data_IF_689495151259
#
_entry.id   IF_689495151259
#
_cell.length_a   1.000
_cell.length_b   1.000
_cell.length_c   1.000
_cell.angle_alpha   90.00
_cell.angle_beta   90.00
_cell.angle_gamma   90.00
#
_symmetry.space_group_name_H-M   'P 1'
#
loop_
_entity.id
_entity.type
_entity.pdbx_description
1 polymer ?
#
# COMPACT_ATOMS: atom_id res chain seq x y z
N UNK A 1 -109.46 -57.98 8.31
CA UNK A 1 -109.11 -56.47 8.24
C UNK A 1 -108.67 -56.19 9.44
N UNK A 2 -108.88 -56.42 10.62
CA UNK A 2 -107.73 -55.66 11.29
C UNK A 2 -106.33 -56.26 12.06
N UNK A 3 -105.87 -57.50 11.70
CA UNK A 3 -104.67 -58.18 11.31
C UNK A 3 -103.98 -57.23 10.65
N UNK A 4 -104.48 -56.85 9.11
CA UNK A 4 -103.62 -56.96 8.22
C UNK A 4 -102.85 -55.11 8.35
N UNK A 5 -104.60 -54.11 9.03
CA UNK A 5 -104.01 -52.53 8.87
C UNK A 5 -102.96 -52.96 10.11
N UNK A 6 -102.70 -54.25 11.48
CA UNK A 6 -101.90 -53.82 12.18
C UNK A 6 -100.56 -54.82 11.76
N UNK A 7 -100.60 -55.36 10.87
CA UNK A 7 -99.37 -55.24 9.94
C UNK A 7 -98.36 -54.33 9.42
N UNK A 8 -99.44 -53.42 8.40
CA UNK A 8 -99.52 -52.15 7.94
C UNK A 8 -98.95 -51.33 9.04
N UNK A 9 -99.16 -51.44 9.99
CA UNK A 9 -98.41 -50.12 10.84
C UNK A 9 -97.59 -50.75 11.56
N UNK A 10 -96.98 -52.03 11.67
CA UNK A 10 -95.90 -52.68 12.23
C UNK A 10 -94.47 -52.51 11.40
N UNK A 11 -94.55 -52.11 9.81
CA UNK A 11 -93.67 -52.31 8.45
C UNK A 11 -92.93 -51.25 9.00
N UNK A 12 -93.25 -49.64 9.73
CA UNK A 12 -92.13 -48.69 9.42
C UNK A 12 -91.49 -49.02 10.81
N UNK A 13 -92.01 -49.92 11.75
CA UNK A 13 -91.16 -49.76 12.96
C UNK A 13 -90.18 -50.94 12.36
N UNK A 14 -90.10 -51.61 12.15
CA UNK A 14 -89.58 -52.80 11.59
C UNK A 14 -88.09 -51.92 10.49
N UNK A 15 -88.38 -51.22 9.90
CA UNK A 15 -87.48 -50.69 8.43
C UNK A 15 -86.79 -49.74 9.52
N UNK A 16 -87.27 -48.92 10.65
CA UNK A 16 -86.65 -48.30 11.67
C UNK A 16 -85.68 -49.03 12.32
N UNK A 17 -85.82 -50.28 12.91
CA UNK A 17 -84.97 -51.25 13.46
C UNK A 17 -84.22 -51.75 12.86
N UNK A 18 -84.38 -51.73 11.62
CA UNK A 18 -83.38 -52.12 10.63
C UNK A 18 -82.37 -50.95 10.31
N UNK A 19 -82.38 -49.97 10.04
CA UNK A 19 -81.85 -48.89 10.14
C UNK A 19 -80.78 -48.25 11.20
N UNK A 20 -81.73 -48.34 12.32
CA UNK A 20 -81.11 -48.32 13.80
C UNK A 20 -79.87 -49.15 13.65
N UNK A 21 -80.31 -50.61 13.09
CA UNK A 21 -79.20 -51.83 13.71
C UNK A 21 -77.96 -51.71 12.61
N UNK A 22 -78.13 -51.02 11.42
CA UNK A 22 -77.28 -50.72 10.30
C UNK A 22 -76.60 -49.53 10.96
N UNK A 23 -76.96 -48.17 11.31
CA UNK A 23 -76.30 -47.26 11.63
C UNK A 23 -75.53 -47.93 13.35
N UNK A 24 -75.85 -48.83 14.13
CA UNK A 24 -74.75 -49.34 15.31
C UNK A 24 -73.85 -49.76 14.05
N UNK A 25 -74.10 -50.84 13.12
CA UNK A 25 -72.93 -51.46 12.91
C UNK A 25 -71.58 -50.87 12.26
N UNK A 26 -72.02 -49.56 11.66
CA UNK A 26 -71.63 -48.91 10.95
C UNK A 26 -70.27 -47.65 11.90
N UNK A 27 -71.39 -47.42 13.24
CA UNK A 27 -70.86 -46.63 14.54
C UNK A 27 -69.62 -47.64 15.14
N UNK A 28 -69.62 -48.94 15.20
CA UNK A 28 -69.20 -50.10 15.85
C UNK A 28 -68.00 -50.14 14.78
N UNK A 29 -67.74 -50.10 13.28
CA UNK A 29 -66.76 -50.63 12.19
C UNK A 29 -66.19 -49.18 12.28
N UNK A 30 -66.68 -47.75 12.33
CA UNK A 30 -65.84 -46.42 12.40
C UNK A 30 -65.28 -46.30 13.75
N UNK A 31 -65.68 -46.98 15.01
CA UNK A 31 -65.11 -46.88 15.94
C UNK A 31 -63.63 -47.70 15.96
N UNK A 32 -64.15 -48.93 15.46
CA UNK A 32 -63.16 -49.69 15.44
C UNK A 32 -61.80 -48.56 14.78
N UNK A 33 -61.97 -48.04 13.05
CA UNK A 33 -60.96 -47.82 12.63
C UNK A 33 -60.72 -46.63 13.31
N UNK A 34 -61.03 -45.72 14.17
CA UNK A 34 -60.44 -44.50 15.03
C UNK A 34 -59.52 -45.05 15.73
N UNK A 35 -59.95 -46.42 16.45
CA UNK A 35 -59.03 -47.59 17.63
C UNK A 35 -57.47 -47.71 16.56
N UNK A 36 -57.70 -47.96 15.26
CA UNK A 36 -56.55 -48.41 14.55
C UNK A 36 -56.24 -47.23 14.53
N UNK A 37 -56.35 -46.07 13.81
CA UNK A 37 -55.80 -44.82 13.62
C UNK A 37 -55.08 -44.92 14.71
N UNK A 38 -55.62 -44.74 16.09
CA UNK A 38 -55.08 -43.85 17.17
C UNK A 38 -53.53 -44.73 17.55
N UNK A 39 -53.62 -45.86 17.18
CA UNK A 39 -52.43 -46.87 17.77
C UNK A 39 -51.18 -46.61 16.91
N UNK A 40 -51.85 -45.84 15.31
CA UNK A 40 -50.93 -46.02 14.20
C UNK A 40 -50.13 -44.66 14.58
N UNK A 41 -51.18 -43.82 15.19
CA UNK A 41 -50.12 -41.97 15.07
C UNK A 41 -49.75 -42.66 16.53
N UNK A 42 -49.82 -43.25 17.79
CA UNK A 42 -49.24 -42.97 18.77
C UNK A 42 -47.72 -44.06 18.37
N UNK A 43 -48.05 -44.64 17.74
CA UNK A 43 -46.73 -45.69 16.55
C UNK A 43 -46.18 -44.51 16.00
N UNK A 44 -46.28 -43.82 15.30
CA UNK A 44 -45.58 -42.85 14.44
C UNK A 44 -44.98 -41.92 15.72
N UNK A 45 -46.01 -41.18 16.34
CA UNK A 45 -45.07 -40.54 17.80
C UNK A 45 -44.02 -41.23 18.33
N UNK A 46 -44.12 -41.99 18.78
CA UNK A 46 -42.98 -42.98 19.29
C UNK A 46 -42.05 -43.44 18.60
N UNK A 47 -42.36 -43.46 17.45
CA UNK A 47 -40.78 -43.86 16.29
C UNK A 47 -40.45 -42.31 16.02
N UNK A 48 -41.18 -41.36 16.01
CA UNK A 48 -40.07 -39.95 15.59
C UNK A 48 -39.59 -39.11 17.09
N UNK A 49 -40.46 -39.94 18.18
CA UNK A 49 -39.72 -39.65 19.69
C UNK A 49 -38.22 -40.33 19.79
N UNK A 50 -38.34 -41.53 18.97
CA UNK A 50 -36.82 -42.49 19.46
C UNK A 50 -36.01 -41.61 18.57
N UNK A 51 -35.96 -41.05 17.17
CA UNK A 51 -35.49 -40.82 16.21
C UNK A 51 -34.52 -39.38 16.49
N UNK A 52 -35.87 -38.45 17.61
CA UNK A 52 -35.52 -37.16 18.20
C UNK A 52 -33.76 -37.28 18.66
N UNK A 53 -33.32 -37.91 19.28
CA UNK A 53 -31.71 -37.99 19.58
C UNK A 53 -31.17 -38.04 18.79
N UNK A 54 -31.00 -38.75 17.37
CA UNK A 54 -30.43 -39.41 16.49
C UNK A 54 -30.43 -37.83 15.50
N UNK A 55 -31.39 -37.21 15.63
CA UNK A 55 -31.37 -36.13 14.39
C UNK A 55 -30.83 -35.27 14.98
N UNK A 56 -31.03 -34.73 16.42
CA UNK A 56 -30.16 -33.80 17.27
C UNK A 56 -28.77 -34.01 17.39
N UNK A 57 -28.25 -35.53 17.11
CA UNK A 57 -26.97 -35.29 17.45
C UNK A 57 -26.50 -34.81 15.69
N UNK A 58 -26.94 -35.52 14.89
CA UNK A 58 -26.70 -35.17 13.40
C UNK A 58 -27.03 -33.09 13.49
N UNK A 59 -27.54 -32.95 13.90
CA UNK A 59 -28.07 -31.29 13.99
C UNK A 59 -26.75 -30.71 14.70
N UNK A 60 -26.17 -31.25 15.43
CA UNK A 60 -25.07 -30.71 16.13
C UNK A 60 -23.50 -30.89 15.35
N UNK A 61 -23.71 -32.07 14.79
CA UNK A 61 -22.47 -32.73 14.31
C UNK A 61 -22.05 -32.05 12.75
N UNK A 62 -23.53 -31.30 12.03
CA UNK A 62 -23.32 -30.37 11.38
C UNK A 62 -23.04 -28.71 11.72
N UNK A 63 -23.23 -28.37 12.56
CA UNK A 63 -22.94 -27.28 13.65
C UNK A 63 -21.67 -27.17 13.19
N UNK A 64 -20.84 -28.22 13.91
CA UNK A 64 -19.56 -28.27 14.07
C UNK A 64 -18.76 -28.39 12.91
N UNK A 65 -19.30 -29.41 11.75
CA UNK A 65 -18.49 -28.91 10.75
C UNK A 65 -18.62 -27.82 10.28
N UNK A 66 -19.55 -26.77 10.22
CA UNK A 66 -20.10 -25.49 9.74
C UNK A 66 -18.67 -24.53 10.48
N UNK A 67 -18.57 -24.91 12.00
CA UNK A 67 -17.56 -24.34 12.48
C UNK A 67 -16.12 -24.21 12.08
N UNK A 68 -16.05 -25.94 12.05
CA UNK A 68 -14.48 -26.17 11.23
C UNK A 68 -14.35 -25.91 9.90
N UNK A 69 -15.38 -25.67 9.13
CA UNK A 69 -15.61 -24.88 7.86
C UNK A 69 -15.02 -23.52 8.04
N UNK A 70 -15.32 -22.89 8.81
CA UNK A 70 -15.24 -21.35 8.74
C UNK A 70 -13.84 -21.54 9.46
N UNK A 71 -13.21 -22.29 10.33
CA UNK A 71 -12.21 -22.04 10.89
C UNK A 71 -10.68 -22.28 9.75
N UNK A 72 -11.07 -23.40 8.96
CA UNK A 72 -10.86 -23.59 7.85
C UNK A 72 -10.58 -22.16 6.62
N UNK A 73 -11.49 -21.70 6.84
CA UNK A 73 -11.34 -20.34 5.43
C UNK A 73 -10.09 -19.52 6.20
N UNK A 74 -10.94 -19.61 7.70
CA UNK A 74 -9.81 -18.57 8.12
C UNK A 74 -8.51 -18.71 7.99
N UNK A 75 -7.59 -20.51 8.43
CA UNK A 75 -6.64 -20.40 8.15
C UNK A 75 -5.72 -20.50 6.82
N UNK A 76 -6.82 -20.61 6.55
CA UNK A 76 -6.50 -20.70 4.20
C UNK A 76 -6.29 -18.85 4.35
N UNK A 77 -7.38 -17.65 4.48
CA UNK A 77 -6.59 -16.61 4.40
C UNK A 77 -5.21 -16.09 4.55
N UNK A 78 -5.06 -16.61 6.01
CA UNK A 78 -3.98 -16.09 6.89
C UNK A 78 -2.88 -17.17 6.44
N UNK A 79 -2.83 -18.09 5.55
CA UNK A 79 -1.92 -18.79 4.52
C UNK A 79 -1.30 -17.99 3.66
N UNK A 80 -2.89 -17.48 2.55
CA UNK A 80 -2.65 -16.83 2.19
C UNK A 80 -1.86 -15.12 1.65
N UNK A 81 -2.15 -14.81 2.94
CA UNK A 81 -1.35 -13.63 3.45
C UNK A 81 0.02 -13.98 3.80
N UNK A 82 0.29 -14.85 4.55
CA UNK A 82 1.35 -14.58 4.75
C UNK A 82 2.29 -15.33 3.14
N UNK A 83 2.11 -15.72 2.53
CA UNK A 83 2.58 -16.51 1.10
C UNK A 83 2.42 -15.09 0.76
N UNK A 84 1.59 -14.43 0.42
CA UNK A 84 2.36 -13.00 0.06
C UNK A 84 3.07 -12.43 0.75
N UNK A 85 3.23 -11.78 1.68
CA UNK A 85 4.20 -11.18 2.69
C UNK A 85 5.65 -11.50 2.41
N UNK A 86 5.48 -13.20 2.00
CA UNK A 86 7.08 -13.64 2.00
C UNK A 86 7.52 -13.84 0.30
N UNK A 87 6.73 -13.53 -0.49
CA UNK A 87 6.78 -13.33 -1.59
C UNK A 87 7.83 -11.48 -1.78
N UNK A 88 6.79 -10.59 -0.91
CA UNK A 88 7.28 -9.07 -1.08
C UNK A 88 8.33 -9.24 -0.13
N UNK A 89 8.91 -10.06 0.84
CA UNK A 89 10.30 -9.96 1.70
C UNK A 89 11.21 -10.51 0.61
N UNK A 90 11.09 -11.91 -0.55
CA UNK A 90 12.14 -11.82 -1.50
C UNK A 90 12.27 -10.80 -2.21
N UNK A 91 10.93 -10.01 -2.76
CA UNK A 91 11.15 -8.69 -3.60
C UNK A 91 12.34 -7.85 -2.50
N UNK A 92 11.81 -7.34 -2.05
CA UNK A 92 12.90 -6.62 -1.46
C UNK A 92 13.97 -7.24 -0.32
N UNK A 93 13.93 -8.48 -0.65
CA UNK A 93 15.65 -8.73 -0.39
C UNK A 93 16.27 -8.17 -1.66
N UNK A 94 16.01 -9.00 -2.99
CA UNK A 94 16.53 -9.02 -4.23
C UNK A 94 16.73 -7.41 -4.50
N UNK A 95 15.68 -6.51 -3.81
CA UNK A 95 16.03 -5.07 -4.36
C UNK A 95 17.12 -4.54 -2.94
N UNK A 96 17.31 -5.26 -2.35
CA UNK A 96 18.31 -4.76 -0.98
C UNK A 96 19.92 -5.15 -1.68
N UNK A 97 19.74 -6.37 -2.47
CA UNK A 97 21.01 -7.26 -3.42
C UNK A 97 21.58 -6.24 -4.40
N UNK A 98 20.57 -5.85 -5.19
CA UNK A 98 20.84 -4.66 -5.89
C UNK A 98 21.28 -3.44 -5.95
N UNK A 99 20.92 -2.67 -4.71
CA UNK A 99 21.10 -1.70 -4.28
C UNK A 99 22.58 -1.79 -3.45
N UNK A 100 22.80 -3.02 -2.79
CA UNK A 100 24.19 -2.72 -2.42
C UNK A 100 25.28 -3.04 -3.78
N UNK A 101 25.08 -4.05 -4.58
CA UNK A 101 25.84 -4.02 -5.55
C UNK A 101 25.88 -2.28 -6.50
N UNK A 102 25.19 -1.74 -6.51
CA UNK A 102 25.25 -0.45 -6.61
C UNK A 102 25.85 0.90 -6.00
N UNK A 103 26.18 0.69 -4.44
CA UNK A 103 26.71 1.35 -3.81
C UNK A 103 28.22 0.82 -3.68
N UNK A 104 28.46 -0.58 -4.10
CA UNK A 104 29.83 -0.76 -4.14
C UNK A 104 30.26 -0.56 -5.15
N UNK A 105 29.77 -0.18 -6.54
CA UNK A 105 30.38 0.10 -7.78
C UNK A 105 30.77 1.52 -7.73
N UNK A 106 29.33 2.35 -6.97
CA UNK A 106 29.98 3.80 -6.87
C UNK A 106 30.79 4.28 -5.72
N UNK A 107 31.45 3.11 -4.90
CA UNK A 107 32.64 3.30 -3.66
C UNK A 107 33.87 3.46 -5.02
N UNK A 108 33.80 2.03 -5.80
CA UNK A 108 34.95 1.75 -6.90
C UNK A 108 34.49 2.76 -7.43
N UNK A 109 34.36 3.53 -8.50
CA UNK A 109 33.93 5.35 -8.88
C UNK A 109 34.27 6.00 -7.88
N UNK A 110 33.77 6.40 -6.75
CA UNK A 110 35.00 6.89 -6.00
C UNK A 110 36.02 7.33 -5.95
N UNK A 111 36.85 6.53 -5.67
CA UNK A 111 37.99 5.84 -5.44
C UNK A 111 38.51 6.24 -6.88
N UNK A 112 38.12 5.63 -7.53
CA UNK A 112 39.13 5.86 -8.86
C UNK A 112 39.05 7.52 -8.75
N UNK A 113 38.13 8.09 -9.05
CA UNK A 113 37.93 9.97 -9.09
C UNK A 113 38.93 10.52 -8.26
N UNK A 114 39.20 10.17 -7.26
CA UNK A 114 39.67 10.47 -5.83
C UNK A 114 40.56 10.39 -6.19
N UNK A 115 41.68 9.24 -6.77
CA UNK A 115 42.83 9.39 -7.29
C UNK A 115 43.26 10.04 -8.54
N UNK A 116 42.17 10.10 -9.73
CA UNK A 116 42.20 10.95 -10.77
C UNK A 116 42.22 12.29 -9.87
N UNK A 117 41.73 12.95 -9.31
CA UNK A 117 41.61 14.67 -8.22
C UNK A 117 42.86 14.55 -7.84
N UNK A 118 43.79 13.32 -7.35
CA UNK A 118 44.99 13.63 -6.58
C UNK A 118 46.26 13.86 -7.91
N UNK A 119 46.05 12.50 -8.98
CA UNK A 119 46.83 12.81 -9.93
C UNK A 119 47.05 14.51 -11.19
N UNK A 120 45.70 15.06 -11.12
CA UNK A 120 45.57 16.23 -11.45
C UNK A 120 45.79 17.31 -10.36
N UNK A 121 45.71 17.04 -9.29
CA UNK A 121 46.40 18.25 -8.01
C UNK A 121 48.04 17.93 -8.43
N UNK A 122 48.31 17.01 -8.23
CA UNK A 122 49.74 17.01 -8.78
C UNK A 122 50.04 17.80 -9.76
N UNK A 123 49.88 17.18 -10.82
CA UNK A 123 50.47 18.32 -12.16
C UNK A 123 50.35 19.46 -12.08
N UNK A 124 49.12 20.16 -11.17
CA UNK A 124 48.65 21.09 -11.06
C UNK A 124 49.80 21.92 -10.25
N UNK A 125 50.40 21.31 -9.44
CA UNK A 125 51.27 21.91 -8.00
C UNK A 125 52.89 21.63 -8.79
N UNK A 126 52.98 20.89 -10.20
CA UNK A 126 54.32 20.91 -10.79
C UNK A 126 54.32 21.95 -11.81
N UNK A 127 52.88 22.05 -12.35
CA UNK A 127 52.75 23.24 -13.26
C UNK A 127 52.87 24.87 -12.77
N UNK A 128 52.57 24.63 -11.32
CA UNK A 128 52.90 26.20 -10.77
C UNK A 128 54.17 26.15 -10.45
N UNK A 129 54.90 25.14 -9.86
CA UNK A 129 56.61 25.08 -9.56
C UNK A 129 57.40 25.26 -10.61
N UNK A 130 56.99 25.22 -12.30
CA UNK A 130 57.52 25.31 -13.25
C UNK A 130 57.43 26.83 -13.44
N UNK A 131 56.57 27.36 -13.62
CA UNK A 131 55.51 28.93 -13.79
C UNK A 131 56.93 29.50 -12.51
N UNK A 132 56.94 29.24 -10.99
CA UNK A 132 57.46 29.44 -10.54
C UNK A 132 58.99 29.87 -10.77
N UNK A 133 59.55 28.78 -11.53
CA UNK A 133 61.19 29.10 -11.88
C UNK A 133 61.47 30.16 -12.90
N UNK A 134 60.41 29.58 -14.02
CA UNK A 134 59.97 30.51 -14.76
C UNK A 134 60.54 32.27 -14.79
N UNK A 135 59.43 32.41 -13.48
CA UNK A 135 59.47 33.51 -12.87
C UNK A 135 60.36 34.09 -12.45
N UNK A 136 61.37 33.37 -11.96
CA UNK A 136 62.82 33.55 -11.04
C UNK A 136 63.60 33.70 -11.66
N UNK A 137 63.87 32.90 -12.84
CA UNK A 137 64.99 32.78 -14.08
C UNK A 137 64.53 34.79 -15.09
N UNK A 138 63.29 34.82 -15.39
CA UNK A 138 63.04 36.28 -15.73
C UNK A 138 63.63 37.18 -14.73
N UNK A 139 63.01 37.05 -13.43
CA UNK A 139 63.33 38.08 -12.29
C UNK A 139 64.71 38.38 -12.64
N UNK A 140 65.57 37.34 -12.68
CA UNK A 140 67.25 36.88 -12.56
C UNK A 140 67.97 37.85 -14.00
N UNK A 141 67.33 37.54 -15.07
CA UNK A 141 67.30 38.29 -16.44
C UNK A 141 67.65 39.80 -16.25
N UNK A 142 66.19 40.22 -15.46
CA UNK A 142 65.72 41.82 -15.30
C UNK A 142 67.01 42.29 -14.74
N UNK A 143 67.21 41.97 -13.60
CA UNK A 143 68.32 42.17 -12.64
C UNK A 143 69.18 42.06 -13.13
N UNK A 144 69.89 41.35 -13.94
CA UNK A 144 71.26 41.52 -15.28
C UNK A 144 71.01 42.54 -16.17
N UNK A 145 69.84 42.95 -16.86
CA UNK A 145 70.04 43.99 -17.96
C UNK A 145 69.95 45.37 -16.82
N UNK A 146 69.51 45.51 -15.62
CA UNK A 146 68.89 46.46 -14.23
C UNK A 146 71.00 47.11 -14.33
N UNK A 147 71.59 45.81 -14.02
CA UNK A 147 72.80 45.93 -13.64
C UNK A 147 73.82 46.42 -14.43
N UNK A 148 73.55 45.54 -15.64
CA UNK A 148 74.09 46.07 -17.28
C UNK A 148 73.94 47.75 -17.74
N UNK A 149 72.93 48.10 -17.56
CA UNK A 149 72.01 49.51 -17.23
C UNK A 149 73.08 50.28 -16.71
N UNK A 150 72.92 50.32 -15.09
CA UNK A 150 73.81 50.95 -14.23
C UNK A 150 75.43 50.93 -14.28
N UNK A 151 75.77 49.66 -15.30
CA UNK A 151 77.40 50.11 -14.78
C UNK A 151 77.54 50.83 -16.56
N UNK A 152 76.39 50.99 -17.56
CA UNK A 152 76.56 52.06 -18.66
C UNK A 152 76.54 52.97 -18.26
N UNK A 153 75.85 53.52 -17.26
CA UNK A 153 75.23 54.68 -17.11
C UNK A 153 76.75 55.12 -15.99
N UNK A 154 77.11 54.32 -14.98
CA UNK A 154 78.52 54.51 -14.66
C UNK A 154 79.80 54.52 -14.86
N UNK A 155 79.73 53.89 -16.50
CA UNK A 155 80.99 54.16 -17.47
C UNK A 155 80.83 55.29 -18.43
N UNK A 156 79.63 55.46 -18.76
CA UNK A 156 79.25 57.25 -18.89
C UNK A 156 79.21 58.27 -17.95
N UNK A 157 78.99 57.69 -17.06
CA UNK A 157 80.01 59.07 -16.08
C UNK A 157 81.53 58.91 -15.73
N UNK A 158 81.92 58.13 -15.56
CA UNK A 158 83.51 57.48 -15.66
C UNK A 158 84.30 57.87 -16.98
N UNK A 159 84.43 58.57 -17.76
CA UNK A 159 85.57 59.07 -19.15
C UNK A 159 86.77 59.50 -18.07
N UNK A 160 87.52 58.08 -17.64
CA UNK A 160 89.18 58.06 -17.81
C UNK A 160 89.79 57.11 -17.44
N UNK A 161 90.73 56.66 -18.30
CA UNK A 161 91.49 55.42 -18.13
C UNK A 161 91.58 53.90 -17.27
N UNK A 162 91.86 53.04 -18.95
CA UNK A 162 92.71 52.67 -19.08
C UNK A 162 93.54 51.35 -18.92
N UNK A 163 93.30 49.80 -19.23
CA UNK A 163 94.15 48.87 -19.34
C UNK A 163 93.99 47.91 -17.97
N UNK A 164 94.11 46.56 -18.58
CA UNK A 164 94.90 45.43 -19.28
C UNK A 164 94.74 44.11 -18.40
N UNK A 165 94.64 43.36 -19.59
CA UNK A 165 94.97 42.05 -19.52
C UNK A 165 94.45 40.21 -18.79
N UNK A 166 94.23 39.60 -19.29
CA UNK A 166 94.63 38.12 -19.13
C UNK A 166 94.01 36.60 -18.52
N UNK A 167 93.58 36.17 -18.87
CA UNK A 167 93.50 34.13 -18.66
C UNK A 167 93.00 33.25 -17.81
N UNK A 168 92.55 32.83 -18.94
CA UNK A 168 92.42 31.44 -19.00
C UNK A 168 91.66 30.50 -17.35
N UNK A 169 90.03 29.59 -17.31
CA UNK A 169 90.56 28.07 -17.17
C UNK A 169 89.26 27.71 -16.96
N UNK A 170 88.27 26.12 -17.93
CA UNK A 170 87.71 25.53 -17.84
C UNK A 170 87.85 24.44 -16.44
N UNK A 171 86.73 23.91 -15.94
CA UNK A 171 86.55 22.53 -16.06
C UNK A 171 84.89 22.08 -15.98
N UNK A 172 85.04 20.88 -16.53
CA UNK A 172 84.10 20.20 -17.08
C UNK A 172 83.48 18.95 -16.06
N UNK A 173 81.94 18.30 -15.40
CA UNK A 173 81.58 17.21 -15.43
C UNK A 173 80.12 17.65 -15.01
N UNK A 174 79.58 16.37 -16.21
CA UNK A 174 79.17 15.31 -16.72
C UNK A 174 78.06 14.76 -15.40
N UNK A 175 76.66 14.88 -15.76
CA UNK A 175 75.73 13.51 -15.49
C UNK A 175 74.76 13.01 -16.39
N UNK A 176 74.41 11.86 -17.05
CA UNK A 176 74.17 11.27 -17.99
C UNK A 176 73.06 11.05 -17.66
N UNK A 177 71.93 10.09 -18.80
CA UNK A 177 70.73 9.77 -18.96
C UNK A 177 69.64 9.66 -19.77
N UNK A 178 69.66 9.83 -21.14
CA UNK A 178 69.55 8.37 -21.84
C UNK A 178 67.78 7.64 -22.24
N UNK A 179 67.75 8.45 -23.53
CA UNK A 179 67.09 7.07 -24.72
C UNK A 179 65.43 7.20 -23.89
N UNK A 180 64.32 8.02 -25.16
CA UNK A 180 64.06 7.54 -26.47
C UNK A 180 63.03 8.00 -27.11
N UNK A 181 63.19 8.44 -27.78
CA UNK A 181 62.09 9.05 -29.08
C UNK A 181 61.07 8.59 -30.09
N UNK A 182 60.34 8.70 -31.01
CA UNK A 182 60.22 9.68 -31.95
C UNK A 182 59.16 10.72 -32.22
N UNK A 183 59.11 11.64 -32.83
CA UNK A 183 58.83 11.88 -34.52
C UNK A 183 58.86 13.26 -34.94
N UNK A 184 59.74 13.78 -35.89
CA UNK A 184 59.51 14.70 -37.04
C UNK A 184 58.69 15.48 -37.46
N UNK A 185 58.84 16.60 -38.31
CA UNK A 185 59.80 17.04 -38.69
C UNK A 185 60.35 18.66 -39.20
N UNK A 186 61.29 19.22 -38.75
CA UNK A 186 62.36 19.71 -39.83
C UNK A 186 61.60 20.28 -40.88
N UNK A 187 61.89 21.66 -40.87
CA UNK A 187 62.64 22.63 -41.98
C UNK A 187 63.34 23.26 -41.25
N UNK A 188 64.66 23.84 -42.18
CA UNK A 188 65.10 24.92 -42.46
C UNK A 188 66.96 25.04 -42.47
N UNK A 189 67.36 24.80 -43.35
CA UNK A 189 68.55 24.60 -43.54
C UNK A 189 68.81 26.24 -44.12
N UNK A 190 69.94 26.70 -43.62
CA UNK A 190 70.79 27.31 -44.60
C UNK A 190 72.36 27.86 -44.10
N UNK A 191 73.24 27.72 -44.85
CA UNK A 191 74.69 27.94 -44.38
C UNK A 191 75.24 28.94 -45.25
N UNK A 192 76.28 29.41 -44.27
CA UNK A 192 77.35 30.44 -44.27
C UNK A 192 77.34 31.36 -45.81
N UNK A 193 78.29 32.27 -45.61
CA UNK A 193 79.31 32.76 -46.05
C UNK A 193 80.06 34.44 -46.40
N UNK A 194 80.86 34.90 -45.59
CA UNK A 194 81.53 35.81 -45.66
C UNK A 194 81.59 36.91 -46.52
N UNK A 195 81.83 37.78 -45.92
CA UNK A 195 83.03 39.03 -46.36
C UNK A 195 82.58 40.30 -47.47
N UNK A 196 82.40 41.50 -46.53
CA UNK A 196 83.47 42.55 -46.79
C UNK A 196 82.78 43.62 -48.11
N UNK A 197 82.65 45.02 -48.24
CA UNK A 197 83.36 46.52 -48.67
C UNK A 197 82.03 46.71 -50.28
N UNK A 198 81.99 47.72 -49.83
CA UNK A 198 81.33 49.38 -50.52
C UNK A 198 80.61 49.42 -51.55
N UNK A 199 79.19 49.58 -51.23
CA UNK A 199 78.60 50.55 -52.29
C UNK A 199 77.80 50.38 -53.80
N UNK A 200 77.05 51.16 -54.64
CA UNK A 200 75.55 51.23 -53.60
C UNK A 200 74.38 51.03 -54.46
N UNK A 201 74.22 49.86 -54.47
CA UNK A 201 73.21 49.34 -55.40
C UNK A 201 72.13 48.32 -54.95
N UNK A 202 71.17 48.40 -53.99
CA UNK A 202 70.43 47.16 -53.17
C UNK A 202 68.77 47.66 -53.18
N UNK A 203 68.16 48.42 -53.66
CA UNK A 203 66.71 48.92 -53.34
C UNK A 203 65.78 47.44 -53.95
N UNK A 204 66.13 46.68 -54.54
CA UNK A 204 65.44 45.70 -55.12
C UNK A 204 65.44 44.16 -53.72
N UNK A 205 66.35 44.07 -53.17
CA UNK A 205 66.95 43.12 -52.22
C UNK A 205 65.83 43.48 -50.79
N UNK A 206 66.03 45.01 -50.73
CA UNK A 206 65.49 45.71 -49.40
C UNK A 206 63.65 45.33 -49.45
N UNK A 207 63.55 45.98 -50.88
CA UNK A 207 61.68 45.51 -51.32
C UNK A 207 61.43 44.46 -51.08
N UNK A 208 62.04 43.36 -51.54
CA UNK A 208 61.30 41.76 -51.50
C UNK A 208 61.80 41.39 -50.01
N UNK A 209 62.67 42.26 -49.20
CA UNK A 209 62.50 41.63 -47.56
C UNK A 209 61.70 42.66 -47.02
N UNK A 210 61.04 43.33 -47.02
CA UNK A 210 60.49 44.42 -46.80
C UNK A 210 58.32 43.60 -46.52
N UNK A 211 58.76 43.32 -48.55
CA UNK A 211 57.28 42.40 -48.50
C UNK A 211 57.84 40.71 -47.97
N UNK A 212 58.49 40.39 -47.73
CA UNK A 212 58.90 38.93 -46.40
C UNK A 212 58.30 39.57 -44.95
N UNK A 213 58.30 40.32 -44.52
CA UNK A 213 58.29 40.88 -43.31
C UNK A 213 57.00 40.94 -43.65
N UNK A 214 56.06 42.26 -44.51
CA UNK A 214 54.92 42.62 -44.75
C UNK A 214 53.75 40.95 -44.90
N UNK A 215 54.36 40.07 -45.16
CA UNK A 215 53.60 38.65 -45.14
C UNK A 215 53.60 37.67 -44.18
N UNK A 216 54.41 38.28 -43.61
CA UNK A 216 54.88 37.40 -42.62
C UNK A 216 53.97 38.13 -41.15
N UNK A 217 53.92 38.85 -41.43
CA UNK A 217 52.92 39.76 -40.07
C UNK A 217 51.41 39.58 -40.49
N UNK A 218 51.29 39.87 -41.70
CA UNK A 218 50.08 39.51 -42.38
C UNK A 218 49.24 38.03 -42.17
N UNK A 219 50.19 37.35 -42.14
CA UNK A 219 49.80 35.35 -41.97
C UNK A 219 49.93 35.73 -40.50
N UNK A 220 51.00 36.26 -39.41
CA UNK A 220 50.69 35.76 -38.18
C UNK A 220 49.70 36.69 -37.68
N UNK A 221 48.81 38.39 -38.17
CA UNK A 221 47.79 39.11 -38.05
C UNK A 221 46.38 37.90 -38.21
N UNK A 222 46.26 37.28 -39.39
CA UNK A 222 45.27 36.40 -39.46
C UNK A 222 45.17 35.30 -38.59
N UNK A 223 46.85 34.55 -38.46
CA UNK A 223 46.43 33.62 -37.53
C UNK A 223 45.67 33.66 -35.86
N UNK A 224 46.26 34.77 -35.63
CA UNK A 224 45.73 35.40 -34.19
C UNK A 224 44.35 35.69 -34.27
N UNK A 225 44.25 36.31 -35.37
CA UNK A 225 42.11 36.57 -35.08
C UNK A 225 41.75 35.44 -35.72
N UNK A 226 42.49 34.12 -36.08
CA UNK A 226 41.50 32.63 -36.36
C UNK A 226 41.44 32.43 -34.97
N UNK A 227 42.70 32.65 -34.18
CA UNK A 227 43.19 31.69 -33.25
C UNK A 227 41.93 32.62 -31.82
N UNK A 228 41.89 33.85 -31.59
CA UNK A 228 41.31 34.79 -30.81
C UNK A 228 39.49 34.67 -31.56
N UNK A 229 38.99 34.09 -32.11
CA UNK A 229 38.05 33.77 -33.06
C UNK A 229 37.36 32.39 -32.74
N UNK A 230 38.41 31.21 -32.46
CA UNK A 230 38.15 30.33 -31.76
C UNK A 230 37.80 30.15 -30.46
N UNK A 231 38.73 31.22 -29.93
CA UNK A 231 38.79 31.25 -28.68
C UNK A 231 36.92 31.60 -28.10
N UNK A 232 36.68 32.60 -28.58
CA UNK A 232 35.20 33.60 -28.54
C UNK A 232 34.21 32.07 -28.81
N UNK A 233 34.32 31.64 -30.04
CA UNK A 233 33.49 30.58 -30.26
C UNK A 233 33.30 29.35 -29.17
N UNK A 234 34.52 28.97 -28.64
CA UNK A 234 34.87 27.60 -27.14
C UNK A 234 33.89 28.52 -26.39
N UNK A 235 33.87 29.77 -26.32
CA UNK A 235 33.40 30.13 -24.83
C UNK A 235 32.06 30.53 -25.03
N UNK A 236 31.49 30.62 -26.22
CA UNK A 236 29.91 30.86 -26.65
C UNK A 236 29.26 29.31 -26.56
N UNK A 237 30.12 28.40 -27.10
CA UNK A 237 29.52 26.75 -26.65
C UNK A 237 29.54 26.72 -25.39
N UNK A 238 30.27 26.95 -24.78
CA UNK A 238 30.40 26.70 -23.38
C UNK A 238 29.24 27.45 -22.91
N UNK A 239 28.90 28.36 -22.71
CA UNK A 239 27.91 29.19 -22.05
C UNK A 239 26.20 28.76 -22.82
N UNK A 240 26.13 28.03 -24.12
CA UNK A 240 25.37 27.35 -24.71
C UNK A 240 24.98 26.24 -24.09
N UNK A 241 26.00 25.47 -23.75
CA UNK A 241 25.64 23.97 -23.02
C UNK A 241 25.54 24.59 -21.60
N UNK A 242 26.21 25.18 -20.76
CA UNK A 242 25.69 25.69 -19.75
C UNK A 242 24.34 26.06 -19.20
N UNK A 243 23.95 26.92 -20.06
CA UNK A 243 22.25 27.27 -20.09
C UNK A 243 21.66 26.20 -20.53
N UNK A 244 21.88 25.22 -21.59
CA UNK A 244 20.64 24.19 -21.54
C UNK A 244 20.89 23.51 -20.59
N UNK A 245 21.98 23.36 -19.94
CA UNK A 245 21.94 22.06 -18.65
C UNK A 245 20.89 22.72 -17.60
N UNK A 246 21.23 24.25 -17.93
CA UNK A 246 20.33 24.71 -16.48
C UNK A 246 18.92 24.65 -16.71
N UNK A 247 18.47 25.01 -18.20
CA UNK A 247 17.10 24.34 -18.13
C UNK A 247 16.48 23.06 -17.81
N UNK A 248 17.64 22.36 -18.43
CA UNK A 248 16.78 20.96 -18.21
C UNK A 248 16.87 20.77 -16.30
N UNK A 249 17.65 21.25 -15.59
CA UNK A 249 18.04 21.38 -14.67
C UNK A 249 16.53 21.57 -13.80
N UNK A 250 15.92 22.93 -14.55
CA UNK A 250 14.74 23.70 -14.06
C UNK A 250 13.52 23.02 -14.64
N UNK A 251 13.49 22.36 -15.13
CA UNK A 251 12.42 21.40 -15.44
C UNK A 251 12.60 19.97 -15.01
N UNK A 252 13.65 19.73 -14.60
CA UNK A 252 13.79 18.44 -13.39
C UNK A 252 13.43 18.83 -11.90
N UNK A 253 13.69 20.34 -11.47
CA UNK A 253 13.27 20.75 -9.82
C UNK A 253 11.36 20.96 -10.50
N UNK A 254 11.07 21.54 -11.84
CA UNK A 254 9.52 21.96 -11.42
C UNK A 254 9.02 20.29 -11.36
N UNK A 255 9.40 19.43 -12.03
CA UNK A 255 8.80 17.80 -12.13
C UNK A 255 9.29 17.10 -10.45
N UNK A 256 9.89 17.48 -10.31
CA UNK A 256 10.08 16.61 -8.97
C UNK A 256 9.26 17.58 -8.07
N UNK A 257 9.07 19.22 -8.24
CA UNK A 257 7.89 19.92 -7.65
C UNK A 257 6.45 19.38 -7.91
N UNK A 258 6.17 18.66 -8.72
CA UNK A 258 5.14 17.96 -8.68
C UNK A 258 5.05 16.77 -8.16
N UNK A 259 5.73 16.05 -7.69
CA UNK A 259 5.08 15.03 -7.38
C UNK A 259 4.97 15.25 -5.59
N UNK A 260 5.33 15.84 -5.34
CA UNK A 260 4.68 16.16 -3.45
C UNK A 260 3.33 16.41 -3.31
N UNK A 261 3.04 17.34 -4.93
CA UNK A 261 1.46 18.04 -4.95
C UNK A 261 0.40 16.66 -5.34
N UNK A 262 1.11 15.66 -6.11
CA UNK A 262 0.46 14.33 -6.75
C UNK A 262 0.38 13.48 -5.20
N UNK A 263 1.40 13.11 -4.06
CA UNK A 263 1.08 12.74 -3.43
C UNK A 263 0.10 13.46 -2.34
N UNK A 264 0.07 14.62 -2.25
CA UNK A 264 -0.58 15.65 -0.99
C UNK A 264 -2.31 15.75 -1.80
N UNK A 265 -2.80 15.54 -3.15
CA UNK A 265 -3.74 15.18 -3.36
C UNK A 265 -4.16 13.64 -3.33
N UNK A 266 -3.60 13.09 -3.11
CA UNK A 266 -3.91 11.11 -3.05
C UNK A 266 -3.82 11.15 -1.63
N UNK A 267 -3.52 11.70 -1.13
CA UNK A 267 -3.05 11.27 0.71
C UNK A 267 -4.73 12.06 1.35
N UNK A 268 -5.02 13.16 0.73
CA UNK A 268 -6.06 13.81 0.73
C UNK A 268 -7.33 13.24 0.16
N UNK A 269 -7.20 12.16 -1.16
CA UNK A 269 -8.50 11.47 -1.45
C UNK A 269 -8.63 10.39 -0.12
N UNK A 270 -7.72 9.86 0.21
CA UNK A 270 -7.40 8.78 1.40
C UNK A 270 -7.58 8.92 2.12
N UNK A 271 -8.04 10.00 3.19
CA UNK A 271 -8.32 10.93 4.12
C UNK A 271 -9.64 10.99 3.84
N UNK A 272 -10.23 11.09 2.84
CA UNK A 272 -11.47 11.06 2.39
C UNK A 272 -12.16 10.18 3.03
N UNK A 273 -12.28 9.20 1.82
CA UNK A 273 -12.27 7.86 1.89
C UNK A 273 -12.33 7.11 3.21
N UNK A 274 -10.90 6.99 4.27
CA UNK A 274 -11.18 6.86 5.47
C UNK A 274 -12.53 7.42 6.57
N UNK A 275 -12.38 8.82 6.02
CA UNK A 275 -13.61 9.27 6.86
C UNK A 275 -15.21 8.84 6.46
N UNK A 276 -15.44 8.54 5.30
CA UNK A 276 -16.66 7.91 4.77
C UNK A 276 -17.05 6.63 4.71
N UNK A 277 -15.58 5.87 5.07
CA UNK A 277 -15.35 4.10 5.34
C UNK A 277 -16.26 4.33 6.90
N UNK A 278 -15.11 5.03 8.09
CA UNK A 278 -16.13 4.92 9.40
C UNK A 278 -17.19 5.60 9.86
N UNK A 279 -17.52 6.67 9.15
CA UNK A 279 -19.08 6.98 8.96
C UNK A 279 -19.91 5.93 9.03
N UNK A 280 -19.94 5.04 7.71
CA UNK A 280 -20.34 4.02 7.35
C UNK A 280 -19.97 2.59 8.21
N UNK A 281 -19.18 2.41 8.81
CA UNK A 281 -19.39 1.59 10.06
C UNK A 281 -19.91 1.91 10.85
N UNK A 282 -19.51 3.26 11.64
CA UNK A 282 -20.65 3.61 13.30
C UNK A 282 -22.16 3.38 12.82
N UNK A 283 -23.08 3.69 11.57
CA UNK A 283 -23.92 3.52 11.08
C UNK A 283 -24.51 1.48 10.98
N UNK A 284 -23.16 1.08 10.72
CA UNK A 284 -23.51 -0.52 10.39
C UNK A 284 -23.40 -0.75 12.18
N UNK A 285 -22.93 -0.33 13.14
CA UNK A 285 -22.60 -0.50 14.64
C UNK A 285 -24.46 -0.08 15.00
N UNK A 286 -24.62 1.04 14.88
CA UNK A 286 -25.85 1.55 15.39
C UNK A 286 -26.96 0.22 14.94
N UNK A 287 -26.88 -0.14 13.52
CA UNK A 287 -28.06 -0.84 13.22
C UNK A 287 -28.03 -2.35 13.65
N UNK A 288 -26.85 -2.95 14.38
CA UNK A 288 -26.48 -4.23 15.14
C UNK A 288 -27.06 -4.10 16.53
N UNK A 289 -26.41 -2.42 17.30
CA UNK A 289 -27.04 -2.24 18.34
C UNK A 289 -28.03 -2.24 18.71
N UNK A 290 -29.08 -1.88 17.66
CA UNK A 290 -30.60 -1.78 17.34
C UNK A 290 -31.39 -3.08 17.19
N UNK A 291 -30.69 -4.25 16.58
CA UNK A 291 -31.22 -5.38 16.17
C UNK A 291 -31.05 -6.15 17.51
N UNK A 292 -29.73 -6.46 17.95
CA UNK A 292 -29.91 -6.87 19.24
C UNK A 292 -30.31 -6.45 20.61
N UNK A 293 -30.69 -5.09 20.40
CA UNK A 293 -31.66 -4.78 21.74
C UNK A 293 -32.96 -4.60 21.69
N UNK A 294 -33.46 -5.61 19.94
CA UNK A 294 -35.10 -5.74 19.81
C UNK A 294 -34.83 -7.07 20.20
N UNK A 295 -33.90 -8.09 19.56
CA UNK A 295 -33.85 -9.49 20.19
C UNK A 295 -34.12 -9.95 21.41
N UNK A 296 -33.01 -9.20 21.99
CA UNK A 296 -33.14 -9.06 23.88
C UNK A 296 -34.40 -9.06 24.13
N UNK A 297 -35.40 -7.73 23.55
CA UNK A 297 -36.42 -7.49 23.96
C UNK A 297 -37.84 -8.75 23.90
N UNK A 298 -37.47 -8.93 22.50
CA UNK A 298 -38.53 -9.87 22.12
C UNK A 298 -37.90 -11.44 22.63
N UNK A 299 -36.89 -11.58 23.11
CA UNK A 299 -36.27 -12.97 24.12
C UNK A 299 -36.71 -12.47 25.39
N UNK A 300 -37.22 -11.51 26.35
CA UNK A 300 -37.46 -11.20 27.26
C UNK A 300 -39.21 -11.85 27.31
N UNK A 301 -39.93 -10.78 26.25
CA UNK A 301 -41.30 -11.38 25.70
C UNK A 301 -41.64 -12.73 26.01
N UNK A 302 -40.95 -13.89 25.40
CA UNK A 302 -41.09 -14.66 24.96
C UNK A 302 -41.07 -15.54 26.42
N UNK A 303 -39.78 -15.22 27.04
CA UNK A 303 -39.67 -15.97 28.77
C UNK A 303 -41.06 -15.51 29.52
N UNK A 304 -41.25 -13.95 29.23
CA UNK A 304 -42.00 -13.46 30.12
C UNK A 304 -43.62 -14.23 30.12
N UNK A 305 -43.88 -14.50 28.52
CA UNK A 305 -44.74 -15.78 28.12
C UNK A 305 -45.06 -16.73 28.86
N UNK A 306 -43.28 -17.53 28.71
CA UNK A 306 -43.58 -18.64 28.38
C UNK A 306 -43.50 -19.23 30.74
N UNK A 307 -43.11 -18.08 31.14
CA UNK A 307 -43.83 -18.07 32.64
C UNK A 307 -45.35 -17.93 33.27
N UNK A 308 -45.79 -17.00 32.55
CA UNK A 308 -47.63 -16.96 32.64
C UNK A 308 -47.94 -18.24 31.88
N UNK A 309 -47.47 -18.76 31.06
CA UNK A 309 -48.22 -20.28 30.93
C UNK A 309 -47.77 -21.27 31.57
N UNK A 310 -46.35 -21.24 32.27
CA UNK A 310 -46.69 -22.28 33.62
C UNK A 310 -47.21 -22.23 34.49
N UNK A 311 -47.45 -20.88 35.10
CA UNK A 311 -48.78 -20.28 35.99
C UNK A 311 -49.82 -20.91 35.68
N UNK A 312 -50.48 -20.94 34.77
CA UNK A 312 -51.77 -21.40 34.07
C UNK A 312 -51.78 -22.91 34.22
N UNK A 313 -50.95 -23.50 33.68
CA UNK A 313 -50.42 -24.68 33.46
C UNK A 313 -50.27 -25.35 35.16
N UNK A 314 -49.38 -24.55 36.23
CA UNK A 314 -49.69 -25.18 37.23
C UNK A 314 -51.29 -25.06 38.32
N UNK A 315 -51.95 -23.83 38.16
CA UNK A 315 -53.08 -23.68 38.95
C UNK A 315 -54.23 -24.26 38.46
N UNK A 316 -54.06 -24.60 37.23
CA UNK A 316 -55.11 -25.86 36.25
C UNK A 316 -54.31 -27.45 36.81
N UNK A 317 -53.17 -27.90 36.89
CA UNK A 317 -52.80 -28.95 37.00
C UNK A 317 -53.13 -29.19 39.23
N UNK A 318 -53.12 -28.24 40.01
CA UNK A 318 -53.49 -28.25 41.15
C UNK A 318 -54.66 -28.19 41.52
N UNK A 319 -55.58 -27.83 40.61
CA UNK A 319 -57.27 -28.10 40.86
C UNK A 319 -57.46 -29.43 39.92
N UNK A 320 -56.95 -29.84 38.95
CA UNK A 320 -57.05 -30.85 38.83
C UNK A 320 -56.98 -32.45 39.77
N UNK A 321 -55.69 -32.36 40.48
CA UNK A 321 -55.75 -32.76 41.58
C UNK A 321 -56.68 -33.12 42.68
N UNK A 322 -56.88 -31.57 42.87
CA UNK A 322 -58.14 -31.89 44.08
C UNK A 322 -59.42 -32.51 43.60
N UNK A 323 -59.55 -32.09 42.64
CA UNK A 323 -61.00 -32.66 41.65
C UNK A 323 -60.87 -34.14 41.87
N UNK A 324 -59.21 -35.03 41.29
CA UNK A 324 -59.11 -36.09 41.35
C UNK A 324 -58.82 -36.54 42.50
N UNK A 325 -58.20 -36.49 43.29
CA UNK A 325 -58.43 -36.58 45.01
C UNK A 325 -59.82 -36.86 46.24
N UNK A 326 -60.65 -35.61 45.54
CA UNK A 326 -62.17 -35.66 46.19
C UNK A 326 -63.16 -36.84 45.19
N UNK A 327 -62.94 -36.82 43.83
CA UNK A 327 -63.46 -38.46 43.28
C UNK A 327 -63.15 -39.40 43.73
N UNK A 328 -62.07 -39.72 43.96
CA UNK A 328 -61.21 -41.15 44.72
C UNK A 328 -61.56 -41.32 46.28
N UNK A 329 -62.32 -40.09 46.59
CA UNK A 329 -63.15 -40.57 47.99
C UNK A 329 -64.31 -40.57 48.00
N UNK A 330 -64.87 -39.52 47.49
CA UNK A 330 -66.44 -39.04 47.24
C UNK A 330 -67.08 -40.26 46.55
N UNK A 331 -66.44 -41.26 45.82
CA UNK A 331 -67.27 -42.21 44.97
C UNK A 331 -68.68 -41.92 44.10
N UNK A 332 -69.18 -41.14 43.60
CA UNK A 332 -70.39 -41.17 42.80
C UNK A 332 -70.99 -39.69 42.94
N UNK A 333 -70.29 -38.98 43.93
CA UNK A 333 -71.32 -37.93 44.04
C UNK A 333 -70.30 -36.50 43.21
N UNK A 334 -71.18 -35.44 42.87
CA UNK A 334 -70.41 -34.09 42.20
C UNK A 334 -69.58 -33.75 42.96
N UNK A 335 -68.19 -33.70 42.84
CA UNK A 335 -66.90 -33.08 43.27
C UNK A 335 -67.48 -31.85 43.80
N UNK A 336 -67.55 -31.39 45.39
CA UNK A 336 -67.89 -29.82 45.92
C UNK A 336 -66.69 -29.30 45.30
N UNK A 337 -65.71 -29.73 44.81
CA UNK A 337 -64.62 -28.87 43.92
C UNK A 337 -64.73 -28.10 42.96
N UNK A 338 -65.44 -28.75 42.30
CA UNK A 338 -66.33 -27.97 41.08
C UNK A 338 -66.69 -26.53 41.53
N UNK A 339 -66.90 -26.58 42.59
CA UNK A 339 -68.16 -25.39 43.35
C UNK A 339 -66.94 -24.78 44.70
N UNK A 340 -65.58 -24.92 43.90
CA UNK A 340 -64.64 -24.25 44.63
C UNK A 340 -63.83 -22.85 44.18
N UNK A 341 -64.74 -21.69 44.31
CA UNK A 341 -64.60 -20.75 43.81
C UNK A 341 -63.21 -20.04 43.76
N UNK A 342 -62.73 -20.35 44.59
CA UNK A 342 -61.76 -19.69 44.64
C UNK A 342 -60.76 -20.51 44.09
N UNK A 343 -60.50 -22.11 44.00
CA UNK A 343 -59.31 -22.21 42.52
C UNK A 343 -59.74 -21.91 41.45
N UNK A 344 -61.18 -21.22 40.69
CA UNK A 344 -61.64 -20.60 39.46
C UNK A 344 -61.18 -19.45 39.77
N UNK A 345 -61.52 -18.38 40.17
CA UNK A 345 -60.78 -17.12 40.41
C UNK A 345 -59.06 -17.14 40.21
N UNK A 346 -58.59 -17.69 40.70
CA UNK A 346 -56.76 -18.56 40.52
C UNK A 346 -56.62 -18.44 39.15
N UNK A 347 -57.82 -19.48 38.83
CA UNK A 347 -57.21 -19.77 37.11
C UNK A 347 -57.77 -18.53 36.37
N UNK A 348 -58.70 -17.83 36.82
CA UNK A 348 -59.29 -16.61 36.16
C UNK A 348 -58.26 -15.53 36.32
N UNK A 349 -57.92 -15.27 37.58
CA UNK A 349 -56.30 -14.07 38.05
C UNK A 349 -55.09 -14.60 36.57
N UNK A 350 -55.19 -15.80 36.67
CA UNK A 350 -53.92 -16.35 36.24
C UNK A 350 -53.93 -16.09 34.18
N UNK A 351 -54.99 -16.35 33.83
CA UNK A 351 -55.84 -16.00 32.58
C UNK A 351 -55.99 -14.68 32.10
N UNK A 352 -56.13 -13.71 33.09
CA UNK A 352 -56.01 -12.53 32.55
C UNK A 352 -55.43 -12.01 32.47
N UNK A 353 -53.82 -12.43 33.52
CA UNK A 353 -52.79 -12.17 33.28
C UNK A 353 -52.10 -12.59 32.19
N UNK A 354 -52.53 -13.57 31.53
CA UNK A 354 -51.58 -13.89 30.01
C UNK A 354 -52.97 -13.19 29.17
N UNK A 355 -53.96 -12.44 28.82
CA UNK A 355 -54.70 -11.91 28.27
C UNK A 355 -54.24 -10.63 28.09
N UNK A 356 -53.78 -9.93 29.36
CA UNK A 356 -54.01 -8.30 29.32
C UNK A 356 -52.27 -8.09 28.52
N UNK A 357 -51.59 -8.97 27.96
CA UNK A 357 -50.56 -8.78 26.98
C UNK A 357 -50.99 -8.72 25.14
N UNK A 358 -51.84 -9.37 25.31
CA UNK A 358 -52.91 -9.48 23.78
C UNK A 358 -53.54 -8.38 23.37
N UNK A 359 -53.88 -7.73 23.66
CA UNK A 359 -54.66 -6.06 23.92
C UNK A 359 -53.48 -5.28 23.13
N UNK A 360 -52.14 -5.10 24.11
CA UNK A 360 -50.92 -3.98 23.68
C UNK A 360 -50.23 -4.18 22.35
N UNK A 361 -50.99 -5.57 21.70
CA UNK A 361 -50.15 -5.82 20.56
C UNK A 361 -51.14 -5.28 19.23
N UNK A 362 -52.72 -5.03 19.77
CA UNK A 362 -53.71 -4.78 18.93
C UNK A 362 -53.32 -3.55 19.00
N UNK A 363 -52.91 -2.01 19.62
CA UNK A 363 -52.52 -0.99 19.89
C UNK A 363 -51.17 -0.28 19.21
N UNK A 364 -50.10 -1.73 19.35
CA UNK A 364 -48.94 -0.84 18.78
C UNK A 364 -48.58 -1.29 17.52
N UNK A 365 -49.05 -2.35 16.64
CA UNK A 365 -49.58 -2.44 15.36
C UNK A 365 -50.55 -0.96 14.56
N UNK A 366 -51.66 -1.00 14.93
CA UNK A 366 -52.31 0.50 14.55
C UNK A 366 -51.93 1.88 14.43
N UNK A 367 -50.74 2.14 15.56
CA UNK A 367 -49.93 3.43 15.84
C UNK A 367 -48.81 3.10 14.72
N UNK A 368 -47.99 2.12 14.12
CA UNK A 368 -46.93 1.84 13.13
C UNK A 368 -47.93 2.20 11.86
N UNK A 369 -49.11 1.83 11.45
CA UNK A 369 -49.88 2.17 10.28
C UNK A 369 -50.04 3.61 9.97
N UNK A 370 -50.41 4.06 11.14
CA UNK A 370 -50.94 5.55 11.12
C UNK A 370 -49.43 6.50 10.18
N UNK A 371 -47.94 6.53 10.54
CA UNK A 371 -47.29 7.09 10.51
C UNK A 371 -46.05 7.24 8.61
N UNK A 372 -47.26 5.74 8.18
CA UNK A 372 -46.97 6.11 6.39
C UNK A 372 -47.92 6.92 5.77
#
# INVERSE_FOLDING_TARGET
MAAAEALLAYEPLQQLQHENFLLREECRRLQSEVRELLVWKDKAVSHMAAMAPARRRAAREVERAKQLQQQLRTVESSLKSRGALELATAELEAERETLQLRAEALKRENATLKLQSESRKRRAVEAEAQLAALGESFRLHLERLVAIRESLDDSMSVGGKCNSADKHENPIEEATTSNQDPTTSENVEDAESSSSTSSPVNSAALVSGLDAVSTKCLSWLQEYLAQSFAQQQRKAALYEAQHAEMKRLKEQIQDAGRVPEKLAADHAKQTREITELREYQERLQQRVAEAEHLAIVQQQRREDMASRLRLVAAEVRQYLRLVRGEIKRKFGYLPEAIAHAESWARIAEALELLLCQGTDRCIARSRANDKI
#
